data_IF_657420180074
#
_entry.id   IF_657420180074
#
_cell.length_a   1.000
_cell.length_b   1.000
_cell.length_c   1.000
_cell.angle_alpha   90.00
_cell.angle_beta   90.00
_cell.angle_gamma   90.00
#
_symmetry.space_group_name_H-M   'P 1'
#
loop_
_entity.id
_entity.type
_entity.pdbx_description
1 polymer ?
#
# COMPACT_ATOMS: atom_id res chain seq x y z
N UNK A 1 26.51 15.19 8.71
CA UNK A 1 25.12 14.18 8.37
C UNK A 1 24.85 14.68 7.60
N UNK A 2 24.96 14.43 6.09
CA UNK A 2 24.15 15.11 5.10
C UNK A 2 22.55 14.48 5.32
N UNK A 3 21.85 14.90 5.71
CA UNK A 3 19.98 14.97 5.47
C UNK A 3 19.39 14.67 4.29
N UNK A 4 19.77 13.37 3.26
CA UNK A 4 19.57 12.83 2.64
C UNK A 4 17.67 13.45 2.11
N UNK A 5 17.41 14.53 1.46
CA UNK A 5 16.49 15.26 1.31
C UNK A 5 16.77 14.87 -0.08
N UNK A 6 15.85 13.82 -0.41
CA UNK A 6 15.31 12.66 -1.81
C UNK A 6 14.06 13.61 -2.22
N UNK A 7 14.39 14.28 -3.53
CA UNK A 7 13.53 15.31 -4.51
C UNK A 7 13.11 14.34 -5.21
N UNK A 8 11.35 13.78 -4.91
CA UNK A 8 10.90 12.73 -6.28
C UNK A 8 10.52 13.54 -7.47
N UNK A 9 11.61 14.14 -8.40
CA UNK A 9 10.94 14.43 -9.67
C UNK A 9 11.16 13.77 -10.35
N UNK A 10 9.98 12.98 -10.82
CA UNK A 10 9.20 11.86 -11.45
C UNK A 10 9.93 10.25 -11.19
N UNK A 11 9.25 9.80 -10.22
CA UNK A 11 9.54 8.19 -10.00
C UNK A 11 7.94 7.81 -10.85
N UNK A 12 8.70 6.98 -11.77
CA UNK A 12 7.31 6.63 -12.78
C UNK A 12 6.43 5.93 -11.30
N UNK A 13 4.44 5.72 -11.90
CA UNK A 13 3.66 5.34 -11.34
C UNK A 13 4.48 4.00 -10.89
N UNK A 14 4.74 3.15 -12.24
CA UNK A 14 5.24 2.17 -11.31
C UNK A 14 6.45 1.51 -10.29
N UNK A 15 6.80 2.58 -10.74
CA UNK A 15 8.27 2.83 -8.88
C UNK A 15 6.96 2.73 -7.66
N UNK A 16 6.29 4.17 -7.74
CA UNK A 16 5.66 4.50 -6.81
C UNK A 16 4.29 3.47 -6.30
N UNK A 17 4.09 2.58 -7.18
CA UNK A 17 3.41 1.51 -7.17
C UNK A 17 4.03 0.52 -6.49
N UNK A 18 5.01 0.08 -6.87
CA UNK A 18 5.79 -0.78 -6.32
C UNK A 18 6.09 -0.76 -4.93
N UNK A 19 6.69 0.92 -4.62
CA UNK A 19 6.60 1.29 -3.20
C UNK A 19 5.47 0.85 -2.17
N UNK A 20 4.61 1.40 -2.70
CA UNK A 20 2.88 1.10 -2.10
C UNK A 20 2.61 -0.43 -1.63
N UNK A 21 2.93 -1.04 -2.81
CA UNK A 21 3.17 -2.89 -2.31
C UNK A 21 3.69 -3.04 -1.47
N UNK A 22 4.93 -2.75 -1.40
CA UNK A 22 6.25 -3.36 -0.34
C UNK A 22 6.14 -2.41 1.14
N UNK A 23 5.31 -1.54 1.27
CA UNK A 23 4.61 -1.14 2.34
C UNK A 23 3.69 -1.92 2.89
N UNK A 24 2.56 -1.93 2.22
CA UNK A 24 1.23 -2.89 2.62
C UNK A 24 1.73 -4.34 2.81
N UNK A 25 2.69 -4.76 2.20
CA UNK A 25 3.54 -6.10 2.18
C UNK A 25 3.96 -6.19 3.99
N UNK A 26 4.88 -5.19 3.67
CA UNK A 26 5.67 -5.01 5.68
C UNK A 26 4.59 -5.25 6.62
N UNK A 27 3.54 -4.26 6.39
CA UNK A 27 2.50 -4.20 7.59
C UNK A 27 2.11 -5.10 7.56
N UNK A 28 1.19 -6.35 6.66
CA UNK A 28 0.81 -7.42 6.86
C UNK A 28 1.59 -8.88 7.54
N UNK A 29 3.01 -8.65 7.02
CA UNK A 29 4.03 -9.25 7.30
C UNK A 29 4.13 -9.54 9.25
N UNK A 30 4.33 -8.03 9.10
CA UNK A 30 4.98 -7.53 10.88
C UNK A 30 3.81 -8.02 11.75
N UNK A 31 2.45 -7.71 11.40
CA UNK A 31 1.15 -7.95 12.28
C UNK A 31 0.32 -8.62 11.92
N UNK A 32 0.38 -10.19 10.85
CA UNK A 32 -0.32 -10.88 10.51
C UNK A 32 -0.69 -12.06 11.32
N UNK A 33 0.30 -12.37 12.59
CA UNK A 33 0.60 -13.15 13.72
C UNK A 33 -0.38 -12.60 15.10
N UNK A 34 -0.56 -11.01 15.08
CA UNK A 34 -1.52 -10.42 15.92
C UNK A 34 -2.98 -10.35 15.45
N UNK A 35 -3.24 -10.51 14.26
CA UNK A 35 -4.53 -9.74 13.36
C UNK A 35 -4.33 -10.77 12.41
N UNK A 36 -5.40 -12.08 13.13
CA UNK A 36 -5.60 -13.10 11.55
C UNK A 36 -6.11 -12.54 10.33
N UNK A 37 -6.98 -11.73 10.47
CA UNK A 37 -7.61 -11.19 9.27
C UNK A 37 -6.76 -10.22 8.43
N UNK A 38 -5.74 -10.35 8.26
CA UNK A 38 -4.27 -9.79 7.52
C UNK A 38 -3.70 -10.57 6.73
N UNK A 39 -4.19 -12.50 7.10
CA UNK A 39 -3.74 -13.32 5.99
C UNK A 39 -4.21 -13.70 5.21
N UNK A 40 -6.09 -12.83 5.30
CA UNK A 40 -6.48 -13.21 3.77
C UNK A 40 -6.31 -11.89 2.84
N UNK A 41 -5.32 -10.80 3.24
CA UNK A 41 -5.01 -10.05 2.42
C UNK A 41 -3.92 -10.32 1.99
N UNK A 42 -2.72 -10.90 2.76
CA UNK A 42 -1.71 -11.45 2.23
C UNK A 42 -1.72 -12.53 1.16
N UNK A 43 -2.55 -13.29 0.97
CA UNK A 43 -2.65 -14.34 -0.21
C UNK A 43 -2.59 -13.83 -1.11
N UNK A 44 -3.42 -12.44 -1.19
CA UNK A 44 -3.96 -11.32 -2.32
C UNK A 44 -2.47 -10.97 -2.91
N UNK A 45 -2.03 -10.09 -2.08
CA UNK A 45 -0.56 -9.42 -2.15
C UNK A 45 0.67 -10.76 -3.35
N UNK A 46 0.15 -11.97 -2.57
CA UNK A 46 1.52 -13.08 -3.12
C UNK A 46 0.90 -13.27 -4.43
N UNK A 47 -0.17 -12.66 -5.31
CA UNK A 47 -0.52 -12.91 -6.54
C UNK A 47 0.23 -11.96 -7.45
N UNK A 48 0.83 -12.23 -8.65
CA UNK A 48 2.03 -11.43 -9.09
C UNK A 48 1.49 -10.40 -9.94
N UNK A 49 2.35 -8.95 -9.67
CA UNK A 49 1.42 -7.76 -10.71
C UNK A 49 1.22 -8.61 -12.51
N UNK A 50 0.58 -7.94 -12.94
CA UNK A 50 1.04 -8.39 -14.35
C UNK A 50 2.68 -7.47 -15.07
N UNK A 51 3.21 -8.23 -15.53
CA UNK A 51 4.41 -8.12 -16.01
C UNK A 51 3.87 -6.95 -17.95
N UNK A 52 3.51 -5.93 -17.37
CA UNK A 52 3.46 -4.67 -18.36
C UNK A 52 4.30 -3.74 -18.31
N UNK A 53 4.28 -2.52 -18.86
CA UNK A 53 5.40 -1.12 -19.07
C UNK A 53 3.69 -0.82 -19.18
N UNK A 54 2.54 -0.55 -18.91
CA UNK A 54 1.39 0.05 -18.77
C UNK A 54 1.31 0.74 -17.15
N UNK A 55 1.31 1.74 -16.94
CA UNK A 55 0.63 2.43 -15.83
C UNK A 55 -0.25 1.70 -15.15
N UNK A 56 -1.02 1.84 -15.98
CA UNK A 56 -2.82 1.85 -15.86
C UNK A 56 -2.86 0.99 -14.88
N UNK A 57 -2.19 -0.63 -15.44
CA UNK A 57 -2.45 -1.39 -14.78
C UNK A 57 -1.68 -1.74 -13.42
N UNK A 58 -1.02 -0.98 -12.77
CA UNK A 58 -0.66 -0.55 -11.91
C UNK A 58 -1.56 -0.26 -11.22
N UNK A 59 -2.19 0.66 -11.47
CA UNK A 59 -3.08 1.91 -10.46
C UNK A 59 -4.50 1.03 -10.75
N UNK A 60 -4.87 0.21 -11.36
CA UNK A 60 -6.26 -0.53 -11.41
C UNK A 60 -5.70 -1.50 -10.40
N UNK A 61 -5.12 -2.07 -10.11
CA UNK A 61 -4.64 -3.10 -9.54
C UNK A 61 -4.60 -2.60 -7.49
N UNK A 62 -3.86 -1.26 -7.64
CA UNK A 62 -3.88 -1.02 -6.22
C UNK A 62 -5.30 -0.68 -5.89
N UNK A 63 -6.04 -0.13 -6.77
CA UNK A 63 -7.80 0.23 -6.64
C UNK A 63 -8.33 -0.90 -6.27
N UNK A 64 -8.05 -2.17 -7.13
CA UNK A 64 -8.59 -3.20 -6.53
C UNK A 64 -8.04 -3.25 -5.06
N UNK A 65 -6.98 -3.43 -4.29
CA UNK A 65 -6.89 -3.39 -3.36
C UNK A 65 -7.22 -2.65 -2.61
N UNK A 66 -7.77 -1.49 -2.95
CA UNK A 66 -8.59 -0.72 -1.97
C UNK A 66 -10.27 -1.16 -1.56
N UNK A 67 -10.95 -1.47 -2.86
CA UNK A 67 -12.10 -1.90 -3.17
C UNK A 67 -12.36 -3.54 -2.09
N UNK A 68 -11.07 -4.49 -2.09
CA UNK A 68 -11.10 -5.09 -1.00
C UNK A 68 -11.15 -5.11 0.45
N UNK A 69 -9.70 -4.16 0.56
CA UNK A 69 -10.00 -3.53 1.82
C UNK A 69 -11.26 -3.03 2.33
N UNK A 70 -11.76 -2.29 1.44
CA UNK A 70 -13.01 -2.11 1.97
C UNK A 70 -14.35 -2.81 2.35
N UNK A 71 -14.24 -3.78 1.53
CA UNK A 71 -15.39 -5.20 2.19
C UNK A 71 -14.66 -5.78 3.34
N UNK A 72 -13.41 -5.98 3.77
CA UNK A 72 -12.69 -6.23 4.50
C UNK A 72 -13.02 -5.68 6.14
N UNK A 73 -13.47 -4.17 5.54
CA UNK A 73 -12.93 -2.89 6.13
C UNK A 73 -14.46 -3.41 7.75
N UNK A 74 -15.58 -3.90 7.15
CA UNK A 74 -17.37 -3.52 7.97
C UNK A 74 -16.30 -3.79 9.29
N UNK A 75 -15.77 -4.89 9.80
CA UNK A 75 -15.90 -5.61 10.60
C UNK A 75 -14.28 -5.50 11.31
N UNK A 76 -13.29 -4.51 10.67
CA UNK A 76 -12.24 -4.20 10.98
C UNK A 76 -11.61 -2.92 11.07
N UNK A 77 -11.14 -2.65 12.55
CA UNK A 77 -10.50 -1.33 12.79
C UNK A 77 -9.51 -1.23 12.10
N UNK A 78 -8.77 -2.20 11.87
CA UNK A 78 -7.18 -2.46 11.51
C UNK A 78 -7.27 -2.56 10.13
N UNK A 79 -8.08 -3.14 9.31
CA UNK A 79 -8.49 -3.18 7.86
C UNK A 79 -9.06 -1.86 7.58
N UNK A 80 -9.52 -1.60 8.18
CA UNK A 80 -10.20 0.12 8.18
C UNK A 80 -9.20 0.90 7.95
N UNK A 81 -8.22 1.46 9.36
CA UNK A 81 -7.00 1.72 9.23
C UNK A 81 -6.21 1.31 7.37
N UNK A 82 -5.83 0.19 7.82
CA UNK A 82 -5.08 0.02 6.15
C UNK A 82 -5.77 0.50 4.97
N UNK A 83 -7.15 0.46 4.52
CA UNK A 83 -7.92 1.10 3.88
C UNK A 83 -7.94 2.18 3.43
N UNK A 84 -8.04 3.17 4.72
CA UNK A 84 -7.59 4.70 4.83
C UNK A 84 -6.30 5.01 4.25
N UNK A 85 -5.37 4.11 4.93
CA UNK A 85 -4.09 4.88 4.30
C UNK A 85 -3.55 4.12 2.87
N UNK A 86 -3.91 3.15 2.43
CA UNK A 86 -3.66 2.68 1.36
C UNK A 86 -4.35 3.66 -0.16
N UNK A 87 -6.05 3.75 0.35
CA UNK A 87 -6.23 4.99 -0.50
C UNK A 87 -6.14 6.14 -0.42
N UNK A 88 -5.10 6.75 0.33
CA UNK A 88 -4.70 8.10 0.15
C UNK A 88 -3.09 8.20 -0.42
N UNK A 89 -3.03 6.92 -0.04
CA UNK A 89 -1.22 6.85 -1.18
C UNK A 89 -1.79 6.54 -2.63
N UNK A 90 -2.63 5.87 -2.96
CA UNK A 90 -3.77 6.02 -4.39
C UNK A 90 -3.85 7.06 -5.07
N UNK A 91 -4.41 8.26 -4.03
CA UNK A 91 -4.65 8.94 -4.67
C UNK A 91 -3.77 9.97 -4.65
N UNK A 92 -3.10 9.98 -3.80
CA UNK A 92 -1.25 10.68 -4.02
C UNK A 92 -0.19 10.71 -5.22
N UNK A 93 -0.51 9.02 -5.91
CA UNK A 93 0.16 8.91 -7.16
C UNK A 93 -0.79 9.27 -8.15
N UNK A 94 -2.08 8.97 -8.31
CA UNK A 94 -2.71 9.76 -9.15
C UNK A 94 -2.72 11.34 -9.38
N UNK A 95 -2.71 12.47 -8.29
CA UNK A 95 -2.53 13.30 -8.57
C UNK A 95 -1.02 13.76 -8.20
N UNK A 96 -0.10 12.73 -8.67
CA UNK A 96 1.52 13.53 -8.59
C UNK A 96 2.15 13.98 -7.53
N UNK A 97 1.39 13.81 -6.24
CA UNK A 97 1.92 13.97 -4.82
C UNK A 97 2.45 13.19 -4.29
N UNK A 98 2.51 12.09 -4.77
CA UNK A 98 3.10 10.38 -3.68
C UNK A 98 4.26 10.85 -2.83
N UNK A 99 4.11 10.99 -1.61
CA UNK A 99 5.31 10.78 -1.26
C UNK A 99 4.92 9.87 -0.26
N UNK A 100 6.48 8.71 -0.31
CA UNK A 100 6.09 8.03 0.72
C UNK A 100 6.82 8.09 2.42
N UNK A 101 5.40 8.01 3.01
CA UNK A 101 5.97 8.54 4.69
C UNK A 101 5.98 6.70 5.63
N UNK A 102 6.74 6.84 5.76
CA UNK A 102 7.27 5.11 6.80
C UNK A 102 6.95 4.16 6.30
N UNK A 103 7.38 3.06 6.35
CA UNK A 103 7.42 1.78 5.70
C UNK A 103 6.33 0.61 6.30
N UNK A 104 5.57 1.37 6.94
CA UNK A 104 4.41 0.44 7.63
C UNK A 104 2.78 1.75 7.23
N UNK A 105 2.03 1.03 7.23
CA UNK A 105 0.66 1.40 7.54
C UNK A 105 0.02 1.59 8.79
N UNK A 106 0.58 0.66 9.46
CA UNK A 106 0.26 -0.03 10.91
C UNK A 106 1.40 0.61 12.08
N UNK A 107 1.01 1.32 12.97
CA UNK A 107 2.01 2.24 14.51
C UNK A 107 0.89 1.68 15.64
N UNK A 108 1.55 0.77 16.01
CA UNK A 108 0.86 0.54 17.34
C UNK A 108 1.22 0.79 18.55
N UNK A 109 0.56 1.45 19.29
CA UNK A 109 1.57 1.91 20.46
C UNK A 109 2.17 0.55 20.77
N UNK A 110 3.27 0.61 21.64
CA UNK A 110 4.07 -0.10 22.34
C UNK A 110 3.45 -0.77 23.72
#
# INVERSE_FOLDING_TARGET
MLKVMYTPESEGVKQQCSIILAKLQATISKHRDAFPQLQAIGKLLAMPMPDTDNDEHYLQRLEELCLLLQQLSVSSYIVRHLHHNLCADVEAVKSGEFISKGDSYLILPD
#
